data_IF_022836232388
#
_entry.id   IF_022836232388
#
_cell.length_a   1.000
_cell.length_b   1.000
_cell.length_c   1.000
_cell.angle_alpha   90.00
_cell.angle_beta   90.00
_cell.angle_gamma   90.00
#
_symmetry.space_group_name_H-M   'P 1'
#
loop_
_entity.id
_entity.type
_entity.pdbx_description
1 polymer ?
#
# COMPACT_ATOMS: atom_id res chain seq x y z
N UNK A 1 11.89 17.08 -14.54
CA UNK A 1 10.64 17.39 -14.35
C UNK A 1 9.50 17.05 -13.87
N UNK A 2 9.03 18.12 -13.34
CA UNK A 2 8.71 18.00 -11.74
C UNK A 2 6.72 17.72 -12.64
N UNK A 3 6.59 16.47 -11.59
CA UNK A 3 5.11 15.93 -12.18
C UNK A 3 3.76 16.13 -11.21
N UNK A 4 2.84 17.27 -11.30
CA UNK A 4 2.40 17.55 -10.23
C UNK A 4 1.09 16.55 -9.47
N UNK A 5 1.22 16.91 -8.89
CA UNK A 5 0.31 15.86 -7.52
C UNK A 5 -1.11 16.57 -8.39
N UNK A 6 -2.33 15.65 -7.89
CA UNK A 6 -3.79 15.29 -8.28
C UNK A 6 -4.07 16.55 -6.95
N UNK A 7 -4.80 16.94 -7.07
CA UNK A 7 -5.47 18.45 -6.12
C UNK A 7 -6.50 18.01 -6.00
N UNK A 8 -7.42 17.18 -6.51
CA UNK A 8 -8.59 16.10 -6.38
C UNK A 8 -8.59 15.28 -5.60
N UNK A 9 -9.02 14.50 -4.72
CA UNK A 9 -9.54 13.21 -3.96
C UNK A 9 -9.85 11.94 -5.33
N UNK A 10 -10.45 12.54 -5.99
CA UNK A 10 -11.15 11.99 -6.99
C UNK A 10 -9.72 11.23 -8.24
N UNK A 11 -9.33 12.61 -8.68
CA UNK A 11 -8.38 12.42 -9.50
C UNK A 11 -7.09 11.45 -8.73
N UNK A 12 -6.91 11.51 -7.71
CA UNK A 12 -5.91 10.81 -6.75
C UNK A 12 -6.06 9.41 -6.92
N UNK A 13 -7.85 8.97 -6.80
CA UNK A 13 -8.26 7.62 -6.77
C UNK A 13 -8.22 7.45 -8.14
N UNK A 14 -8.07 7.87 -9.33
CA UNK A 14 -8.49 7.63 -10.88
C UNK A 14 -6.55 6.92 -10.81
N UNK A 15 -5.81 7.68 -10.47
CA UNK A 15 -4.48 7.56 -10.63
C UNK A 15 -3.83 6.48 -9.62
N UNK A 16 -4.23 6.40 -8.92
CA UNK A 16 -4.13 5.26 -7.82
C UNK A 16 -4.37 4.11 -8.47
N UNK A 17 -5.50 3.61 -8.57
CA UNK A 17 -6.62 2.55 -9.82
C UNK A 17 -5.86 2.21 -11.11
N UNK A 18 -5.10 3.23 -11.58
CA UNK A 18 -4.02 2.94 -12.81
C UNK A 18 -2.85 2.07 -12.82
N UNK A 19 -2.57 2.62 -11.61
CA UNK A 19 -0.90 1.80 -10.93
C UNK A 19 -1.40 0.57 -10.50
N UNK A 20 -2.22 0.66 -9.52
CA UNK A 20 -2.62 -0.79 -8.80
C UNK A 20 -3.28 -2.05 -9.89
N UNK A 21 -3.70 -1.46 -11.59
CA UNK A 21 -4.04 -2.44 -12.08
C UNK A 21 -2.19 -2.86 -12.89
N UNK A 22 -1.85 -1.95 -13.54
CA UNK A 22 -0.48 -2.28 -13.81
C UNK A 22 0.44 -2.58 -12.72
N UNK A 23 0.18 -2.74 -11.76
CA UNK A 23 1.24 -3.85 -10.80
C UNK A 23 0.72 -5.30 -10.41
N UNK A 24 -0.67 -5.58 -10.85
CA UNK A 24 -1.27 -6.79 -10.88
C UNK A 24 -1.23 -7.29 -11.61
N UNK A 25 -0.84 -6.34 -13.53
CA UNK A 25 -0.36 -6.99 -14.37
C UNK A 25 1.05 -7.75 -14.02
N UNK A 26 1.62 -6.99 -13.84
CA UNK A 26 3.52 -7.17 -13.79
C UNK A 26 3.08 -8.66 -13.20
N UNK A 27 2.46 -8.19 -11.85
CA UNK A 27 2.77 -9.67 -10.13
C UNK A 27 2.29 -11.02 -11.37
N UNK A 28 1.14 -10.62 -12.39
CA UNK A 28 1.12 -11.61 -12.43
C UNK A 28 1.40 -12.62 -13.23
N UNK A 29 2.19 -11.52 -14.26
CA UNK A 29 3.01 -12.31 -15.36
C UNK A 29 4.51 -12.68 -14.58
N UNK A 30 5.29 -11.93 -13.95
CA UNK A 30 6.39 -12.13 -13.36
C UNK A 30 6.88 -12.51 -12.05
N UNK A 31 5.84 -12.84 -10.80
CA UNK A 31 5.81 -13.26 -9.61
C UNK A 31 6.75 -14.71 -9.65
N UNK A 32 5.76 -15.43 -10.81
CA UNK A 32 6.31 -16.97 -10.78
C UNK A 32 7.65 -17.01 -11.39
N UNK A 33 8.63 -16.24 -12.16
CA UNK A 33 9.28 -16.16 -13.08
C UNK A 33 10.31 -15.58 -12.00
N UNK A 34 10.19 -14.99 -10.97
CA UNK A 34 11.11 -14.23 -10.32
C UNK A 34 11.29 -15.19 -8.81
N UNK A 35 10.41 -16.15 -8.11
CA UNK A 35 10.46 -17.07 -6.84
C UNK A 35 11.21 -18.18 -8.02
N UNK A 36 10.76 -18.96 -9.39
CA UNK A 36 11.71 -19.69 -9.89
C UNK A 36 13.07 -19.27 -10.00
N UNK A 37 13.69 -17.84 -10.52
CA UNK A 37 14.69 -17.92 -10.47
C UNK A 37 15.23 -17.80 -9.23
N UNK A 38 14.20 -17.56 -7.75
CA UNK A 38 15.14 -17.42 -6.58
C UNK A 38 15.58 -18.51 -6.03
N UNK A 39 14.56 -19.91 -6.30
CA UNK A 39 15.01 -21.15 -6.14
C UNK A 39 16.07 -21.70 -6.74
N UNK A 40 16.25 -21.51 -8.07
CA UNK A 40 17.12 -22.22 -8.84
C UNK A 40 18.81 -21.29 -8.29
N UNK A 41 18.72 -19.96 -8.28
CA UNK A 41 19.94 -19.72 -8.39
C UNK A 41 20.28 -18.89 -6.91
N UNK A 42 19.62 -18.98 -5.64
CA UNK A 42 19.25 -18.32 -4.59
C UNK A 42 19.56 -16.67 -4.63
N UNK A 43 19.01 -16.28 -5.73
CA UNK A 43 19.22 -14.78 -6.04
C UNK A 43 18.18 -13.91 -5.27
N UNK A 44 18.81 -13.64 -4.17
CA UNK A 44 18.03 -12.50 -3.16
C UNK A 44 17.53 -11.20 -3.52
N UNK A 45 17.92 -10.62 -4.64
CA UNK A 45 16.95 -10.05 -5.62
C UNK A 45 15.78 -10.19 -6.10
N UNK A 46 16.13 -11.30 -6.56
CA UNK A 46 14.39 -11.84 -7.00
C UNK A 46 13.73 -12.04 -5.98
N UNK A 47 14.26 -12.69 -5.19
CA UNK A 47 13.21 -13.14 -3.84
C UNK A 47 12.69 -11.47 -3.53
N UNK A 48 13.66 -10.38 -3.19
CA UNK A 48 13.38 -9.18 -2.74
C UNK A 48 11.99 -8.40 -3.60
N UNK A 49 12.05 -8.35 -5.27
CA UNK A 49 11.00 -7.96 -5.84
C UNK A 49 9.84 -8.93 -6.41
N UNK A 50 9.77 -10.18 -5.93
CA UNK A 50 8.92 -10.51 -5.36
C UNK A 50 7.98 -10.59 -4.01
N UNK A 51 8.78 -10.49 -3.13
CA UNK A 51 8.20 -9.55 -2.03
C UNK A 51 7.61 -8.23 -2.47
N UNK A 52 8.17 -7.67 -3.01
CA UNK A 52 7.57 -6.17 -3.33
C UNK A 52 5.95 -6.51 -4.01
N UNK A 53 6.50 -7.12 -5.39
CA UNK A 53 5.11 -7.68 -5.91
C UNK A 53 3.70 -8.23 -5.39
N UNK A 54 4.21 -8.82 -4.39
CA UNK A 54 3.30 -9.50 -3.67
C UNK A 54 2.28 -8.62 -2.40
N UNK A 55 2.99 -7.37 -2.17
CA UNK A 55 2.35 -6.64 -0.57
C UNK A 55 1.29 -6.41 -1.31
N UNK A 56 0.65 -5.67 -2.90
CA UNK A 56 -1.01 -5.49 -2.29
C UNK A 56 -1.71 -6.05 -2.26
N UNK A 57 -1.34 -7.72 -2.39
CA UNK A 57 -2.61 -9.12 -2.10
C UNK A 57 -2.48 -9.43 -0.77
N UNK A 58 -1.00 -8.90 0.02
CA UNK A 58 -1.23 -8.98 1.28
C UNK A 58 -2.27 -8.10 1.67
N UNK A 59 -2.02 -6.91 1.21
CA UNK A 59 -3.02 -5.97 1.49
C UNK A 59 -4.36 -6.13 1.99
N UNK A 60 -4.84 -6.76 0.95
CA UNK A 60 -6.17 -6.81 0.64
C UNK A 60 -6.54 -8.63 1.24
N UNK A 61 -5.71 -9.41 1.62
CA UNK A 61 -5.71 -10.26 2.28
C UNK A 61 -5.61 -10.03 4.03
N UNK A 62 -5.07 -9.27 4.48
CA UNK A 62 -4.90 -8.90 5.94
C UNK A 62 -6.50 -8.43 6.12
N UNK A 63 -6.88 -7.38 4.99
CA UNK A 63 -8.49 -6.86 5.46
C UNK A 63 -9.37 -7.88 5.52
N UNK A 64 -9.04 -8.78 4.98
CA UNK A 64 -10.07 -9.71 4.56
C UNK A 64 -10.19 -10.54 5.96
N UNK A 65 -8.79 -11.05 6.61
CA UNK A 65 -8.63 -11.94 7.81
C UNK A 65 -9.17 -11.19 9.39
N UNK A 66 -8.57 -9.93 9.15
CA UNK A 66 -9.32 -8.68 9.57
C UNK A 66 -10.99 -8.59 9.89
N UNK A 67 -11.91 -8.56 9.00
CA UNK A 67 -12.70 -8.60 8.62
C UNK A 67 -13.62 -10.17 9.59
N UNK A 68 -13.23 -11.27 9.02
CA UNK A 68 -13.36 -12.49 9.71
C UNK A 68 -12.94 -12.56 11.26
N UNK A 69 -11.60 -12.30 11.42
CA UNK A 69 -11.49 -11.90 13.01
C UNK A 69 -12.74 -11.40 13.75
N UNK A 70 -12.76 -10.25 12.69
CA UNK A 70 -13.97 -8.90 14.28
C UNK A 70 -15.23 -10.02 14.16
N UNK A 71 -15.80 -10.85 13.01
CA UNK A 71 -17.11 -11.64 12.41
C UNK A 71 -17.11 -12.58 14.00
N UNK A 72 -15.80 -13.31 13.64
CA UNK A 72 -15.27 -14.61 14.91
C UNK A 72 -15.81 -13.82 16.49
N UNK A 73 -15.23 -12.48 16.59
CA UNK A 73 -15.31 -12.32 18.02
C UNK A 73 -16.87 -11.22 18.11
N UNK A 74 -17.56 -11.65 17.24
CA UNK A 74 -18.78 -11.01 17.16
C UNK A 74 -19.94 -12.36 17.53
N UNK A 75 -19.25 -13.49 17.04
CA UNK A 75 -20.26 -14.70 17.21
C UNK A 75 -19.81 -15.92 18.00
N UNK A 76 -18.87 -15.81 18.29
CA UNK A 76 -17.96 -16.78 19.07
C UNK A 76 -18.16 -18.10 18.45
N UNK A 77 -17.90 -17.96 17.02
CA UNK A 77 -18.14 -18.90 16.32
C UNK A 77 -16.89 -19.37 15.62
N UNK A 78 -16.01 -19.23 16.20
CA UNK A 78 -14.06 -19.33 15.75
C UNK A 78 -13.45 -19.68 17.17
N UNK A 79 -13.45 -20.62 17.70
CA UNK A 79 -12.52 -21.06 18.48
C UNK A 79 -11.03 -21.46 17.76
N UNK A 80 -10.57 -20.02 17.56
CA UNK A 80 -9.52 -19.49 16.81
C UNK A 80 -7.79 -19.88 18.08
N UNK A 81 -7.63 -21.02 18.31
CA UNK A 81 -6.61 -21.41 19.14
C UNK A 81 -5.74 -20.87 18.48
N UNK A 82 -5.04 -19.87 19.22
CA UNK A 82 -3.96 -18.77 19.06
C UNK A 82 -2.85 -19.36 18.35
N UNK A 83 -2.56 -19.84 16.82
CA UNK A 83 -1.10 -20.10 16.22
C UNK A 83 0.25 -19.76 16.48
N UNK A 84 -0.09 -18.21 16.91
CA UNK A 84 0.99 -17.73 17.84
C UNK A 84 0.44 -17.11 18.63
N UNK A 85 1.22 -16.79 19.82
CA UNK A 85 1.55 -16.45 21.13
C UNK A 85 0.78 -15.04 21.25
N UNK A 86 -0.04 -14.42 21.48
CA UNK A 86 -1.05 -13.30 22.35
C UNK A 86 0.69 -12.43 22.13
N UNK A 87 1.21 -12.83 22.78
CA UNK A 87 2.86 -11.52 23.17
C UNK A 87 3.44 -11.38 22.13
N UNK A 88 3.80 -12.60 21.18
CA UNK A 88 4.19 -12.38 19.76
C UNK A 88 3.66 -11.05 19.11
N UNK A 89 1.90 -11.48 18.92
CA UNK A 89 1.02 -10.61 18.13
C UNK A 89 1.54 -9.04 18.48
N UNK A 90 1.11 -9.23 20.18
CA UNK A 90 1.55 -7.78 20.65
C UNK A 90 2.99 -6.62 20.11
N UNK A 91 3.72 -7.53 20.50
CA UNK A 91 4.87 -7.02 19.75
C UNK A 91 4.92 -6.46 18.81
N UNK A 92 4.56 -7.59 17.98
CA UNK A 92 4.72 -7.02 16.19
C UNK A 92 3.99 -5.68 15.87
N UNK A 93 2.70 -5.71 16.81
CA UNK A 93 1.69 -4.49 16.24
C UNK A 93 2.51 -3.29 16.92
N UNK A 94 2.93 -3.49 18.20
CA UNK A 94 3.47 -2.64 18.78
C UNK A 94 4.63 -1.47 17.84
N UNK A 95 5.25 -2.53 17.66
CA UNK A 95 6.77 -2.44 16.81
C UNK A 95 6.46 -1.71 15.42
N UNK A 96 4.98 -2.11 15.00
CA UNK A 96 4.65 -1.56 13.06
C UNK A 96 3.96 -0.09 13.98
N UNK A 97 3.45 0.16 14.80
CA UNK A 97 2.94 1.51 15.54
C UNK A 97 4.47 2.21 15.27
N UNK A 98 5.59 2.10 16.26
CA UNK A 98 6.54 2.83 16.20
C UNK A 98 7.09 3.24 15.04
N UNK A 99 7.29 2.67 14.19
CA UNK A 99 7.88 2.41 12.80
C UNK A 99 7.63 3.08 12.18
N UNK A 100 6.30 3.28 11.71
CA UNK A 100 5.15 4.15 11.49
C UNK A 100 5.67 5.89 11.82
N UNK A 101 5.55 6.03 13.26
CA UNK A 101 5.87 7.14 13.96
C UNK A 101 7.09 7.54 14.04
N UNK A 102 8.13 6.74 14.10
CA UNK A 102 9.63 7.00 13.65
C UNK A 102 10.14 7.78 11.96
N UNK A 103 9.09 6.79 11.38
CA UNK A 103 9.42 7.56 9.67
C UNK A 103 9.05 8.79 9.43
N UNK A 104 7.37 8.39 9.98
CA UNK A 104 6.68 9.96 9.98
C UNK A 104 7.61 11.88 10.77
N UNK A 105 8.52 11.38 12.15
CA UNK A 105 9.19 11.90 12.75
C UNK A 105 10.17 12.54 11.85
N UNK A 106 10.63 11.96 11.29
CA UNK A 106 12.33 11.94 10.13
C UNK A 106 11.33 12.73 8.80
N UNK A 107 10.13 12.42 8.41
CA UNK A 107 9.73 13.08 6.96
C UNK A 107 9.04 14.20 7.57
N UNK A 108 8.68 14.39 8.54
CA UNK A 108 7.85 15.99 8.61
C UNK A 108 8.17 17.04 9.22
N UNK A 109 9.31 17.44 7.91
CA UNK A 109 9.10 18.86 8.36
C UNK A 109 8.49 20.18 8.56
N UNK A 110 6.95 19.40 8.46
CA UNK A 110 5.87 20.32 8.92
C UNK A 110 5.05 20.30 10.14
N UNK A 111 4.55 21.65 10.48
CA UNK A 111 3.56 21.73 11.84
C UNK A 111 2.35 21.02 12.29
N UNK A 112 2.20 19.72 11.61
CA UNK A 112 1.16 18.94 12.04
C UNK A 112 1.32 18.55 12.91
N UNK A 113 0.36 18.41 13.61
CA UNK A 113 0.34 17.23 14.99
C UNK A 113 0.83 16.05 14.54
N UNK A 114 1.79 15.16 15.26
CA UNK A 114 1.69 13.47 15.19
C UNK A 114 0.38 12.98 14.96
N UNK A 115 -0.10 12.77 15.57
CA UNK A 115 -1.77 12.34 15.79
C UNK A 115 -2.60 12.83 14.09
N UNK A 116 -2.47 13.37 14.23
CA UNK A 116 -3.37 14.33 12.81
C UNK A 116 -2.67 13.79 11.71
N UNK A 117 -1.38 13.24 11.41
CA UNK A 117 -0.41 12.80 10.76
C UNK A 117 -0.89 11.20 10.50
N UNK A 118 -1.20 10.58 11.67
CA UNK A 118 -1.04 9.06 11.90
C UNK A 118 -2.84 8.94 11.55
N UNK A 119 -4.07 9.80 12.10
CA UNK A 119 -4.76 9.93 11.53
C UNK A 119 -5.19 9.56 9.81
N UNK A 120 -4.81 10.70 9.37
CA UNK A 120 -4.68 11.07 7.91
C UNK A 120 -4.11 9.51 6.78
N UNK A 121 -2.93 8.95 7.32
CA UNK A 121 -2.12 8.17 6.99
C UNK A 121 -2.85 7.03 7.66
N UNK A 122 -3.32 6.55 8.06
CA UNK A 122 -4.39 5.23 8.16
C UNK A 122 -5.79 5.36 7.43
N UNK A 123 -6.11 6.32 7.59
CA UNK A 123 -7.41 6.75 6.58
C UNK A 123 -7.22 6.65 5.02
N UNK A 124 -5.81 7.42 4.55
CA UNK A 124 -5.79 7.30 3.47
C UNK A 124 -5.33 5.13 3.05
N UNK A 125 -4.46 4.68 3.81
CA UNK A 125 -4.46 3.44 3.73
C UNK A 125 -5.17 2.73 3.41
N UNK A 126 -6.89 2.68 4.31
CA UNK A 126 -7.69 2.36 4.24
C UNK A 126 -8.67 2.53 2.59
N UNK A 127 -8.41 3.52 1.98
CA UNK A 127 -8.37 3.99 0.92
C UNK A 127 -8.02 2.69 -0.14
N UNK A 128 -6.75 2.34 0.06
CA UNK A 128 -6.32 1.21 -0.80
C UNK A 128 -6.84 -0.39 -1.08
N UNK A 129 -7.64 -0.18 0.19
CA UNK A 129 -8.52 -1.88 0.10
C UNK A 129 -9.01 -2.00 -0.89
N UNK A 130 -10.22 -0.98 -0.75
CA UNK A 130 -11.24 -1.24 -2.60
C UNK A 130 -10.78 -0.85 -3.54
N UNK A 131 -9.62 0.03 -3.49
CA UNK A 131 -8.99 -0.09 -5.07
C UNK A 131 -7.96 -1.04 -5.61
N UNK A 132 -7.45 -1.68 -4.32
CA UNK A 132 -6.55 -2.91 -4.93
C UNK A 132 -7.30 -4.02 -5.16
N UNK A 133 -9.28 -4.27 -4.88
CA UNK A 133 -9.50 -5.56 -4.95
C UNK A 133 -10.69 -4.72 -6.51
N UNK A 134 -10.68 -3.72 -6.53
CA UNK A 134 -11.38 -2.87 -7.39
C UNK A 134 -10.24 -2.88 -9.04
N UNK A 135 -8.91 -2.76 -8.77
CA UNK A 135 -8.05 -3.33 -9.58
C UNK A 135 -7.95 -4.38 -10.21
N UNK A 136 -8.03 -5.43 -9.07
CA UNK A 136 -7.95 -7.07 -9.85
C UNK A 136 -9.32 -7.17 -10.51
N UNK A 137 -10.41 -7.04 -10.21
CA UNK A 137 -11.79 -7.28 -10.86
C UNK A 137 -11.18 -6.27 -12.66
N UNK A 138 -10.62 -5.21 -12.34
CA UNK A 138 -10.92 -4.36 -13.85
C UNK A 138 -9.35 -4.71 -14.32
N UNK A 139 -8.39 -5.35 -13.92
CA UNK A 139 -7.01 -5.07 -14.57
C UNK A 139 -7.14 -5.20 -15.50
N UNK A 140 -7.95 -6.04 -16.75
CA UNK A 140 -8.04 -6.49 -18.28
C UNK A 140 -7.94 -4.65 -18.62
N UNK A 141 -8.89 -3.97 -17.79
CA UNK A 141 -9.81 -2.76 -18.81
C UNK A 141 -8.42 -1.79 -19.02
N UNK A 142 -8.34 -1.53 -20.02
CA UNK A 142 -7.48 -0.52 -20.71
C UNK A 142 -7.84 1.21 -21.00
N UNK A 143 -8.44 1.52 -20.26
CA UNK A 143 -9.50 2.84 -20.32
C UNK A 143 -7.73 3.96 -19.85
N UNK A 144 -7.33 4.21 -20.80
CA UNK A 144 -6.47 4.94 -20.85
C UNK A 144 -7.12 6.50 -20.70
N UNK A 145 -7.11 7.62 -19.34
CA UNK A 145 -7.38 8.67 -19.18
C UNK A 145 -6.56 9.71 -18.73
N UNK A 146 -5.32 10.36 -19.14
CA UNK A 146 -4.43 11.10 -18.79
C UNK A 146 -4.75 11.95 -17.60
N UNK A 147 -3.77 11.94 -17.14
CA UNK A 147 -3.87 13.62 -15.64
C UNK A 147 -3.73 13.99 -16.18
N UNK A 148 -4.74 15.62 -16.29
CA UNK A 148 -4.62 16.51 -16.85
C UNK A 148 -3.62 17.81 -16.05
N UNK A 149 -2.94 17.91 -16.58
CA UNK A 149 -1.61 18.77 -16.12
C UNK A 149 -2.03 20.35 -16.49
N UNK A 150 -2.59 20.92 -15.67
CA UNK A 150 -2.67 22.19 -15.70
C UNK A 150 -1.73 23.28 -15.40
N UNK A 151 -0.89 23.04 -14.80
CA UNK A 151 0.84 24.10 -14.79
C UNK A 151 1.62 23.48 -14.93
N UNK A 152 2.71 24.04 -15.22
CA UNK A 152 4.11 24.24 -16.10
C UNK A 152 5.13 24.57 -15.43
N UNK A 153 5.45 24.01 -13.96
CA UNK A 153 6.32 24.52 -13.11
C UNK A 153 7.33 23.93 -13.54
N UNK A 154 9.02 24.77 -13.47
CA UNK A 154 9.77 24.12 -13.54
C UNK A 154 10.90 23.67 -12.03
N UNK A 155 11.68 22.47 -11.81
CA UNK A 155 11.86 22.17 -10.68
C UNK A 155 12.67 23.40 -9.99
N UNK A 156 13.25 24.27 -10.78
CA UNK A 156 14.15 25.55 -10.45
C UNK A 156 13.06 26.73 -9.66
N UNK A 157 11.56 26.18 -10.20
CA UNK A 157 10.87 27.23 -9.46
C UNK A 157 10.48 26.95 -8.09
N UNK A 158 10.59 25.55 -7.68
CA UNK A 158 10.08 25.18 -6.78
C UNK A 158 11.20 25.39 -5.78
N UNK A 159 12.32 25.22 -5.75
CA UNK A 159 13.67 25.11 -4.84
C UNK A 159 14.02 26.45 -4.50
N UNK A 160 13.80 27.71 -4.91
CA UNK A 160 13.26 29.27 -4.64
C UNK A 160 12.73 29.71 -3.81
N UNK A 161 11.19 28.57 -3.58
CA UNK A 161 10.51 29.31 -3.03
C UNK A 161 10.67 28.59 -1.47
N UNK A 162 11.65 27.67 -1.02
CA UNK A 162 11.73 26.91 0.55
C UNK A 162 13.03 27.83 1.49
#
# INVERSE_FOLDING_TARGET
MYDEKPESFKSSCIQRLRWARGHWDVCFKYAHKLIWRFISKLDFKAFDGFMYLINPGKIVLSAATGLLVLMSMATDLLDAHHLIPWQVWMMCLVFQFIYVGYAQFLDSNNKVSLIRGYAYLYFFNLTYVPLFLWSLITMKNVNWNPTKHTRAIHLSDIEVEK
#
